data_IF_724354271526
#
_entry.id   IF_724354271526
#
_cell.length_a   1.000
_cell.length_b   1.000
_cell.length_c   1.000
_cell.angle_alpha   90.00
_cell.angle_beta   90.00
_cell.angle_gamma   90.00
#
_symmetry.space_group_name_H-M   'P 1'
#
loop_
_entity.id
_entity.type
_entity.pdbx_description
1 polymer ?
#
# COMPACT_ATOMS: atom_id res chain seq x y z
N UNK A 1 -30.78 -18.08 -6.40
CA UNK A 1 -30.31 -17.15 -5.29
C UNK A 1 -29.60 -16.25 -5.37
N UNK A 2 -28.35 -16.75 -6.07
CA UNK A 2 -27.05 -15.67 -6.33
C UNK A 2 -27.13 -15.28 -7.53
N UNK A 3 -27.63 -15.05 -8.32
CA UNK A 3 -27.64 -14.93 -9.75
C UNK A 3 -27.78 -13.05 -9.73
N UNK A 4 -26.90 -12.34 -10.45
CA UNK A 4 -27.24 -11.05 -10.31
C UNK A 4 -27.18 -10.30 -8.98
N UNK A 5 -26.24 -10.86 -7.91
CA UNK A 5 -25.85 -10.44 -6.40
C UNK A 5 -25.42 -9.05 -6.87
N UNK A 6 -24.06 -9.35 -7.80
CA UNK A 6 -23.06 -8.42 -7.54
C UNK A 6 -23.35 -7.38 -8.80
N UNK A 7 -23.98 -7.70 -9.68
CA UNK A 7 -24.48 -6.82 -10.65
C UNK A 7 -23.91 -5.13 -11.11
N UNK A 8 -24.45 -4.43 -9.33
CA UNK A 8 -24.12 -3.06 -9.44
C UNK A 8 -22.68 -2.97 -8.78
N UNK A 9 -21.39 -4.03 -8.87
CA UNK A 9 -20.09 -4.02 -8.03
C UNK A 9 -19.24 -4.82 -9.69
N UNK A 10 -20.33 -5.11 -10.22
CA UNK A 10 -18.90 -5.86 -10.96
C UNK A 10 -19.10 -5.35 -12.81
N UNK A 11 -18.60 -5.52 -13.77
CA UNK A 11 -18.68 -5.13 -15.12
C UNK A 11 -19.24 -5.45 -15.72
N UNK A 12 -19.48 -7.08 -15.24
CA UNK A 12 -20.67 -8.05 -16.07
C UNK A 12 -20.98 -9.02 -15.32
N UNK A 13 -22.16 -9.54 -15.55
CA UNK A 13 -22.98 -10.72 -14.49
C UNK A 13 -23.15 -11.45 -15.65
N UNK A 14 -22.74 -13.08 -15.59
CA UNK A 14 -22.54 -13.75 -15.94
C UNK A 14 -23.46 -15.38 -15.56
N UNK A 15 -24.24 -16.21 -16.56
CA UNK A 15 -24.97 -17.47 -16.07
C UNK A 15 -24.39 -18.59 -16.74
N UNK A 16 -23.53 -19.65 -16.53
CA UNK A 16 -23.50 -20.58 -16.78
C UNK A 16 -24.66 -21.47 -16.92
N UNK A 17 -24.69 -22.53 -17.75
CA UNK A 17 -25.94 -23.34 -18.08
C UNK A 17 -25.54 -24.66 -17.15
N UNK A 18 -26.38 -25.61 -16.54
CA UNK A 18 -26.32 -26.90 -16.19
C UNK A 18 -25.98 -27.83 -17.55
N UNK A 19 -25.13 -29.25 -17.00
CA UNK A 19 -24.30 -30.01 -17.88
C UNK A 19 -25.66 -30.65 -18.83
N UNK A 20 -26.83 -30.52 -18.41
CA UNK A 20 -28.19 -31.59 -18.77
C UNK A 20 -28.53 -30.89 -20.57
N UNK A 21 -27.85 -29.77 -20.68
CA UNK A 21 -28.67 -29.17 -21.82
C UNK A 21 -27.39 -29.54 -22.95
N UNK A 22 -28.33 -29.62 -24.35
CA UNK A 22 -27.07 -29.92 -25.19
C UNK A 22 -26.46 -28.61 -26.05
N UNK A 23 -24.67 -28.78 -25.77
CA UNK A 23 -23.74 -27.92 -26.23
C UNK A 23 -23.52 -26.93 -24.77
N UNK A 24 -24.14 -27.44 -23.54
CA UNK A 24 -23.64 -26.96 -22.36
C UNK A 24 -22.20 -26.46 -22.25
N UNK A 25 -21.44 -27.36 -22.32
CA UNK A 25 -20.42 -27.13 -22.36
C UNK A 25 -19.37 -26.12 -22.98
N UNK A 26 -19.86 -26.18 -24.25
CA UNK A 26 -18.90 -25.11 -25.66
C UNK A 26 -20.10 -24.06 -24.89
N UNK A 27 -20.93 -23.96 -24.44
CA UNK A 27 -21.64 -22.38 -24.30
C UNK A 27 -21.32 -21.71 -22.93
N UNK A 28 -20.85 -22.87 -21.91
CA UNK A 28 -20.02 -22.62 -21.10
C UNK A 28 -18.69 -21.88 -21.09
N UNK A 29 -17.84 -22.37 -21.95
CA UNK A 29 -16.48 -22.31 -22.36
C UNK A 29 -16.57 -20.57 -22.69
N UNK A 30 -17.51 -20.24 -24.03
CA UNK A 30 -17.92 -18.85 -24.42
C UNK A 30 -18.39 -17.98 -23.82
N UNK A 31 -18.81 -18.52 -22.63
CA UNK A 31 -19.77 -17.78 -21.01
C UNK A 31 -18.06 -16.93 -20.65
N UNK A 32 -17.40 -18.02 -20.01
CA UNK A 32 -16.32 -18.18 -18.90
C UNK A 32 -15.33 -17.00 -19.46
N UNK A 33 -14.84 -17.40 -21.08
CA UNK A 33 -14.15 -16.78 -22.05
C UNK A 33 -14.36 -15.10 -22.15
N UNK A 34 -15.90 -15.06 -22.56
CA UNK A 34 -16.52 -13.46 -22.33
C UNK A 34 -16.17 -12.92 -20.82
N UNK A 35 -16.12 -13.29 -20.42
CA UNK A 35 -16.47 -13.07 -18.52
C UNK A 35 -14.92 -12.58 -18.23
N UNK A 36 -13.90 -13.63 -18.79
CA UNK A 36 -12.44 -13.23 -18.45
C UNK A 36 -11.41 -12.11 -19.31
N UNK A 37 -12.32 -12.22 -20.39
CA UNK A 37 -11.88 -11.49 -21.22
C UNK A 37 -12.68 -9.74 -21.23
N UNK A 38 -14.01 -9.71 -20.36
CA UNK A 38 -14.18 -8.39 -19.91
C UNK A 38 -13.38 -7.87 -18.82
N UNK A 39 -12.88 -8.90 -18.01
CA UNK A 39 -12.42 -8.71 -16.84
C UNK A 39 -10.85 -7.80 -17.23
N UNK A 40 -9.90 -8.82 -18.09
CA UNK A 40 -9.27 -7.79 -18.36
C UNK A 40 -9.24 -6.58 -19.14
N UNK A 41 -10.41 -6.37 -20.10
CA UNK A 41 -10.48 -5.15 -20.65
C UNK A 41 -11.06 -4.38 -19.94
N UNK A 42 -11.48 -4.30 -18.49
CA UNK A 42 -12.34 -3.20 -17.78
C UNK A 42 -11.31 -3.43 -16.60
N UNK A 43 -10.10 -4.13 -16.24
CA UNK A 43 -9.41 -4.45 -15.51
C UNK A 43 -10.17 -3.90 -13.74
N UNK A 44 -11.43 -5.00 -14.00
CA UNK A 44 -12.19 -4.51 -12.77
C UNK A 44 -13.28 -6.35 -12.82
N UNK A 45 -14.12 -6.25 -11.42
CA UNK A 45 -14.67 -7.50 -11.52
C UNK A 45 -15.67 -8.12 -12.34
N UNK A 46 -15.75 -9.07 -12.78
CA UNK A 46 -16.59 -9.83 -13.35
C UNK A 46 -17.36 -10.70 -12.28
N UNK A 47 -18.48 -11.13 -12.31
CA UNK A 47 -19.33 -12.35 -11.62
C UNK A 47 -19.98 -13.18 -12.67
N UNK A 48 -19.36 -14.74 -12.17
CA UNK A 48 -20.06 -16.00 -12.75
C UNK A 48 -20.67 -16.68 -12.20
N UNK A 49 -22.48 -16.89 -12.29
CA UNK A 49 -22.48 -18.11 -10.90
C UNK A 49 -23.14 -19.16 -12.27
N UNK A 50 -22.60 -20.21 -11.14
CA UNK A 50 -22.45 -21.44 -11.31
C UNK A 50 -23.95 -21.91 -10.53
N UNK A 51 -24.89 -22.95 -11.76
CA UNK A 51 -26.07 -23.05 -10.91
C UNK A 51 -25.34 -24.63 -11.19
N UNK A 52 -25.90 -25.59 -9.57
CA UNK A 52 -25.02 -26.83 -9.44
C UNK A 52 -26.56 -27.58 -8.84
N UNK A 53 -26.73 -28.78 -9.57
CA UNK A 53 -27.81 -29.89 -8.76
C UNK A 53 -27.47 -30.64 -7.64
N UNK A 54 -27.66 -31.09 -6.50
CA UNK A 54 -27.49 -31.82 -5.86
C UNK A 54 -28.41 -33.51 -6.51
N UNK A 55 -27.13 -34.40 -6.04
CA UNK A 55 -25.87 -34.92 -5.11
C UNK A 55 -24.72 -34.54 -6.34
N UNK A 56 -23.93 -34.30 -5.90
CA UNK A 56 -22.16 -33.80 -6.45
C UNK A 56 -21.11 -34.99 -6.41
N UNK A 57 -21.32 -36.32 -6.57
CA UNK A 57 -20.71 -37.00 -5.81
C UNK A 57 -20.46 -37.86 -7.08
N UNK A 58 -20.51 -37.73 -8.05
CA UNK A 58 -20.13 -38.41 -9.54
C UNK A 58 -18.45 -37.60 -9.73
N UNK A 59 -17.50 -38.58 -9.93
CA UNK A 59 -16.02 -38.12 -10.13
C UNK A 59 -15.91 -38.24 -11.70
N UNK A 60 -15.41 -37.51 -12.41
CA UNK A 60 -14.94 -37.76 -13.74
C UNK A 60 -13.33 -37.96 -13.95
N UNK A 61 -13.26 -38.92 -14.81
CA UNK A 61 -11.95 -39.59 -15.58
C UNK A 61 -10.81 -38.69 -15.81
N UNK A 62 -11.21 -38.02 -16.61
CA UNK A 62 -10.12 -37.14 -17.20
C UNK A 62 -11.11 -35.87 -17.32
N UNK A 63 -9.83 -34.37 -16.71
CA UNK A 63 -10.68 -33.00 -16.72
C UNK A 63 -10.73 -32.92 -18.15
N UNK A 64 -11.45 -31.78 -18.44
CA UNK A 64 -12.01 -31.46 -19.48
C UNK A 64 -10.47 -30.48 -19.90
N UNK A 65 -10.29 -30.41 -21.40
CA UNK A 65 -9.24 -29.33 -21.88
C UNK A 65 -10.03 -27.90 -21.71
N UNK A 66 -9.04 -27.17 -21.33
CA UNK A 66 -10.07 -25.49 -21.45
C UNK A 66 -9.54 -24.82 -22.79
N UNK A 67 -10.20 -23.69 -23.33
CA UNK A 67 -9.59 -23.08 -24.24
C UNK A 67 -8.52 -22.06 -23.82
N UNK A 68 -7.76 -21.91 -24.20
CA UNK A 68 -6.43 -20.53 -23.84
C UNK A 68 -7.26 -19.54 -24.36
N UNK A 69 -6.94 -18.82 -23.06
CA UNK A 69 -7.88 -16.95 -23.79
C UNK A 69 -6.54 -16.47 -23.64
N UNK A 70 -6.16 -15.86 -24.72
CA UNK A 70 -5.01 -15.02 -24.71
C UNK A 70 -5.24 -13.70 -24.37
N UNK A 71 -4.51 -13.43 -23.56
CA UNK A 71 -4.32 -11.45 -23.16
C UNK A 71 -4.27 -10.61 -24.06
N UNK A 72 -5.06 -10.35 -25.07
CA UNK A 72 -4.45 -9.19 -25.94
C UNK A 72 -4.22 -8.31 -25.32
N UNK A 73 -3.26 -7.46 -24.97
CA UNK A 73 -3.10 -6.32 -24.69
C UNK A 73 -2.46 -5.40 -25.85
N UNK A 74 -3.65 -4.62 -26.24
CA UNK A 74 -3.51 -3.25 -27.35
C UNK A 74 -2.80 -2.54 -26.81
N UNK A 75 -1.52 -2.62 -27.04
CA UNK A 75 -1.52 -1.02 -27.15
C UNK A 75 -0.99 -0.01 -27.78
N UNK A 76 -2.16 0.77 -26.97
CA UNK A 76 -2.58 2.19 -27.57
C UNK A 76 -1.63 2.83 -28.24
N UNK A 77 -1.56 3.07 -29.62
CA UNK A 77 -0.38 4.54 -29.66
C UNK A 77 -0.88 5.71 -29.05
N UNK A 78 0.08 6.36 -28.56
CA UNK A 78 -0.34 7.88 -27.70
C UNK A 78 0.44 8.58 -28.15
N UNK A 79 0.20 9.81 -28.64
CA UNK A 79 1.08 10.88 -29.30
C UNK A 79 1.05 11.72 -27.87
N UNK A 80 1.92 12.66 -27.37
CA UNK A 80 1.88 13.76 -26.36
C UNK A 80 0.77 14.59 -26.64
N UNK A 81 -0.16 15.04 -26.12
CA UNK A 81 -0.60 16.03 -26.93
C UNK A 81 0.41 17.72 -26.71
N UNK A 82 0.20 18.50 -27.78
CA UNK A 82 1.29 19.36 -28.02
C UNK A 82 0.80 20.66 -26.80
N UNK A 83 -0.16 20.80 -25.88
CA UNK A 83 -0.62 21.95 -24.94
C UNK A 83 0.07 20.37 -23.75
N UNK A 84 0.10 19.53 -23.79
CA UNK A 84 -0.02 19.08 -22.30
C UNK A 84 2.30 19.27 -21.89
N UNK A 85 2.79 19.11 -23.51
CA UNK A 85 4.28 20.08 -23.40
C UNK A 85 4.42 21.28 -23.34
N UNK A 86 3.64 22.04 -23.82
CA UNK A 86 3.32 23.31 -23.51
C UNK A 86 3.46 23.78 -21.67
N UNK A 87 2.04 22.98 -21.09
CA UNK A 87 1.85 22.89 -19.54
C UNK A 87 3.55 22.70 -18.73
N UNK A 88 3.53 21.47 -18.88
CA UNK A 88 5.09 21.24 -18.45
C UNK A 88 6.11 22.54 -18.50
N UNK A 89 6.53 22.67 -19.91
CA UNK A 89 7.60 23.71 -20.06
C UNK A 89 7.38 25.39 -19.78
N UNK A 90 6.08 25.78 -19.54
CA UNK A 90 5.64 26.93 -18.61
C UNK A 90 5.69 27.02 -17.37
N UNK A 91 5.17 25.91 -16.57
CA UNK A 91 5.39 25.29 -14.98
C UNK A 91 6.69 25.22 -14.36
N UNK A 92 6.78 26.01 -13.39
CA UNK A 92 7.83 26.26 -12.42
C UNK A 92 7.76 25.42 -11.57
N UNK A 93 6.59 24.83 -10.71
CA UNK A 93 6.50 23.98 -10.02
C UNK A 93 6.25 22.70 -10.02
N UNK A 94 7.02 21.79 -10.96
CA UNK A 94 6.69 20.55 -11.21
C UNK A 94 6.11 19.53 -10.06
N UNK A 95 5.58 18.83 -9.24
CA UNK A 95 5.36 17.63 -8.59
C UNK A 95 4.73 16.67 -9.10
N UNK A 96 5.41 15.29 -8.83
CA UNK A 96 4.97 14.07 -9.13
C UNK A 96 4.82 13.05 -7.78
N UNK A 97 3.43 13.16 -8.04
CA UNK A 97 2.98 12.49 -6.36
C UNK A 97 2.88 10.53 -6.93
N UNK A 98 3.54 9.76 -6.17
CA UNK A 98 3.31 8.68 -6.74
C UNK A 98 2.68 7.45 -5.60
N UNK A 99 1.17 7.04 -6.02
CA UNK A 99 0.48 6.66 -4.56
C UNK A 99 1.27 4.62 -5.19
N UNK A 100 0.60 3.96 -3.94
CA UNK A 100 0.76 2.75 -4.16
C UNK A 100 0.79 2.22 -6.01
N UNK A 101 1.62 0.82 -6.15
CA UNK A 101 2.15 0.21 -7.13
C UNK A 101 3.30 -0.79 -7.04
N UNK A 102 2.78 -1.44 -8.31
CA UNK A 102 3.88 -2.30 -8.03
C UNK A 102 5.33 -1.58 -9.08
N UNK A 103 6.56 -2.42 -8.29
CA UNK A 103 7.76 -1.71 -8.48
C UNK A 103 8.14 -1.50 -10.17
N UNK A 104 8.55 -0.69 -11.08
CA UNK A 104 8.92 -0.59 -12.29
C UNK A 104 9.71 0.28 -12.58
N UNK A 105 11.13 -0.46 -12.91
CA UNK A 105 12.07 0.05 -13.23
C UNK A 105 12.59 0.79 -14.03
N UNK A 106 11.56 0.52 -15.05
CA UNK A 106 11.10 1.39 -16.26
C UNK A 106 10.73 2.87 -15.89
N UNK A 107 9.56 2.85 -14.82
CA UNK A 107 9.24 4.18 -14.23
C UNK A 107 10.41 4.77 -13.38
N UNK A 108 11.36 4.10 -12.54
CA UNK A 108 12.21 4.38 -11.97
C UNK A 108 13.06 5.45 -12.49
N UNK A 109 13.67 4.90 -13.52
CA UNK A 109 14.63 5.15 -14.32
C UNK A 109 14.13 6.28 -14.94
N UNK A 110 12.78 6.26 -15.26
CA UNK A 110 12.24 7.77 -16.60
C UNK A 110 11.94 9.36 -15.10
N UNK A 111 11.84 8.65 -13.98
CA UNK A 111 11.50 10.02 -12.51
C UNK A 111 12.86 10.24 -12.52
N UNK A 112 13.75 9.05 -12.23
CA UNK A 112 15.36 9.52 -12.17
C UNK A 112 15.93 10.82 -13.21
N UNK A 113 15.57 10.48 -14.27
CA UNK A 113 16.15 11.35 -15.28
C UNK A 113 15.06 12.72 -14.90
N UNK A 114 14.10 13.10 -14.84
CA UNK A 114 13.59 14.12 -14.30
C UNK A 114 13.86 14.66 -13.14
N UNK A 115 14.51 14.21 -12.12
CA UNK A 115 15.00 14.98 -10.98
C UNK A 115 16.97 14.84 -11.03
N UNK A 116 17.47 14.19 -11.93
CA UNK A 116 18.85 14.15 -12.31
C UNK A 116 19.26 15.73 -12.23
N UNK A 117 18.31 16.98 -13.00
CA UNK A 117 18.56 18.60 -12.94
C UNK A 117 18.15 19.02 -11.47
N UNK A 118 17.24 17.95 -10.76
CA UNK A 118 16.36 18.86 -9.51
C UNK A 118 15.29 20.03 -9.94
N UNK A 119 14.56 19.77 -11.42
CA UNK A 119 13.69 19.94 -12.50
C UNK A 119 12.31 20.09 -11.63
N UNK A 120 12.35 18.67 -11.11
CA UNK A 120 10.65 17.78 -10.26
C UNK A 120 11.14 17.53 -9.28
N UNK A 121 9.70 17.84 -8.21
CA UNK A 121 10.02 16.98 -6.95
C UNK A 121 8.96 15.67 -7.13
N UNK A 122 9.48 14.71 -6.51
CA UNK A 122 8.85 13.10 -7.06
C UNK A 122 8.89 13.08 -5.59
N UNK A 123 7.35 13.15 -5.09
CA UNK A 123 7.06 12.27 -3.36
C UNK A 123 6.58 10.75 -3.93
N UNK A 124 6.55 10.07 -2.85
CA UNK A 124 6.44 9.06 -3.06
C UNK A 124 6.28 8.40 -1.47
N UNK A 125 5.33 6.82 -1.70
CA UNK A 125 5.47 6.15 -0.28
C UNK A 125 5.95 4.74 -0.04
N UNK A 126 6.13 4.70 1.01
CA UNK A 126 6.84 3.09 1.34
C UNK A 126 6.10 2.21 -0.06
N UNK A 127 4.93 2.19 -0.11
CA UNK A 127 4.18 1.27 -0.83
C UNK A 127 3.92 1.77 -2.91
N UNK A 128 4.77 2.83 -2.68
CA UNK A 128 5.13 3.16 -4.33
C UNK A 128 6.31 2.56 -4.61
N UNK A 129 7.16 1.43 -4.17
CA UNK A 129 7.88 0.90 -4.47
C UNK A 129 9.12 1.75 -5.62
N UNK A 130 9.83 2.78 -5.05
CA UNK A 130 10.61 3.93 -5.26
C UNK A 130 11.28 3.93 -4.62
N UNK A 131 13.04 3.99 -5.20
CA UNK A 131 14.08 3.58 -4.08
C UNK A 131 15.36 4.69 -4.69
N UNK A 132 14.80 5.69 -4.88
CA UNK A 132 15.92 6.67 -5.93
C UNK A 132 16.17 7.82 -4.63
N UNK A 133 17.35 8.07 -4.46
CA UNK A 133 17.57 9.05 -3.34
C UNK A 133 17.31 10.87 -3.27
N UNK A 134 17.08 10.85 -4.54
CA UNK A 134 16.52 12.38 -4.87
C UNK A 134 14.70 12.32 -4.63
N UNK A 135 14.28 11.21 -4.58
CA UNK A 135 12.82 11.32 -4.23
C UNK A 135 12.38 11.38 -2.94
N UNK A 136 11.49 12.03 -2.76
CA UNK A 136 10.88 12.53 -1.28
C UNK A 136 9.81 11.53 -0.54
N UNK A 137 10.36 10.23 0.29
CA UNK A 137 10.10 8.96 0.03
C UNK A 137 9.39 8.96 1.63
N UNK A 138 9.37 9.87 2.50
CA UNK A 138 9.00 10.34 3.88
C UNK A 138 7.88 10.98 4.07
N UNK A 139 6.70 11.24 2.54
CA UNK A 139 5.65 12.38 2.93
C UNK A 139 5.47 12.97 3.95
N UNK A 140 5.01 12.01 5.14
CA UNK A 140 4.18 12.54 6.78
C UNK A 140 5.52 13.15 7.27
N UNK A 141 6.76 12.89 7.02
CA UNK A 141 7.76 13.54 8.04
C UNK A 141 8.04 14.91 7.40
N UNK A 142 7.56 15.13 6.26
CA UNK A 142 7.60 16.47 5.46
C UNK A 142 6.10 17.13 5.80
N UNK A 143 5.45 17.08 5.65
CA UNK A 143 3.96 17.80 5.75
C UNK A 143 3.05 17.55 6.49
N UNK A 144 3.45 16.89 7.46
CA UNK A 144 2.83 16.32 8.37
C UNK A 144 2.16 17.76 9.45
N UNK A 145 2.89 18.35 9.63
CA UNK A 145 2.68 19.96 9.93
C UNK A 145 2.72 21.12 9.53
N UNK A 146 2.09 21.14 8.09
CA UNK A 146 2.01 21.68 7.15
C UNK A 146 0.44 23.21 7.48
N UNK A 147 0.84 24.25 7.49
CA UNK A 147 0.03 25.32 7.40
C UNK A 147 -0.77 25.71 6.55
N UNK A 148 -1.47 26.42 6.38
CA UNK A 148 -2.05 27.41 5.28
C UNK A 148 -0.85 27.97 4.38
N UNK A 149 0.04 28.90 5.14
CA UNK A 149 1.12 29.43 4.92
C UNK A 149 2.04 28.63 3.98
N UNK A 150 2.48 27.53 4.17
CA UNK A 150 2.95 25.90 4.18
C UNK A 150 2.60 25.67 3.05
N UNK A 151 0.97 25.77 2.64
CA UNK A 151 0.24 25.20 1.21
C UNK A 151 0.28 26.15 0.19
N UNK A 152 1.08 27.26 0.50
CA UNK A 152 1.09 28.42 -0.94
C UNK A 152 2.52 28.14 -1.22
N UNK A 153 3.32 28.39 0.06
CA UNK A 153 5.03 27.96 -0.29
C UNK A 153 5.09 26.53 -1.19
N UNK A 154 5.20 25.71 -0.38
CA UNK A 154 4.90 24.45 -1.12
C UNK A 154 3.70 23.75 -2.24
N UNK A 155 2.95 24.68 -2.66
CA UNK A 155 2.36 24.10 -4.10
C UNK A 155 2.85 24.09 -5.55
N UNK A 156 2.74 22.94 -6.18
CA UNK A 156 3.09 22.98 -7.36
C UNK A 156 1.94 23.22 -8.33
N UNK A 157 2.88 24.09 -9.21
CA UNK A 157 1.71 24.59 -10.85
C UNK A 157 1.64 23.30 -11.49
N UNK A 158 2.04 22.35 -11.53
CA UNK A 158 1.50 21.11 -12.25
C UNK A 158 1.98 20.68 -10.93
N UNK A 159 0.56 19.60 -11.04
CA UNK A 159 0.63 18.08 -9.97
C UNK A 159 0.40 17.12 -10.55
N UNK A 160 1.63 16.37 -10.65
CA UNK A 160 0.72 14.29 -12.02
C UNK A 160 0.95 14.10 -10.78
N UNK A 161 -0.13 12.80 -10.98
CA UNK A 161 -0.20 11.75 -10.10
C UNK A 161 -0.48 10.33 -11.11
N UNK A 162 0.22 9.57 -9.97
CA UNK A 162 0.21 7.62 -10.82
C UNK A 162 0.63 7.13 -9.79
N UNK A 163 -0.43 6.21 -10.02
CA UNK A 163 -0.56 4.68 -9.83
C UNK A 163 -1.88 5.08 -8.35
N UNK A 164 -2.07 3.92 -7.59
CA UNK A 164 -3.43 4.01 -7.02
C UNK A 164 -3.46 4.98 -5.59
N UNK A 165 -3.85 4.11 -4.41
CA UNK A 165 -4.38 5.24 -3.03
C UNK A 165 -3.28 5.87 -2.65
N UNK A 166 -3.43 6.45 -2.25
CA UNK A 166 -1.83 7.15 -1.61
C UNK A 166 -2.33 7.14 0.05
N UNK A 167 -1.61 6.69 0.99
CA UNK A 167 -1.60 6.66 2.46
C UNK A 167 -1.82 8.10 2.97
N UNK A 168 -0.94 8.84 2.69
CA UNK A 168 -0.92 10.60 3.37
C UNK A 168 -2.65 10.98 3.41
N UNK A 169 -3.15 11.22 4.46
CA UNK A 169 -4.09 12.23 4.62
C UNK A 169 -3.40 13.64 4.65
N UNK A 170 -2.43 13.83 4.98
CA UNK A 170 -1.84 15.20 5.03
C UNK A 170 -1.49 15.48 3.72
N UNK A 171 -0.94 14.80 2.75
CA UNK A 171 -0.58 15.39 1.76
C UNK A 171 -1.91 15.29 0.31
N UNK A 172 -2.98 14.47 0.70
CA UNK A 172 -4.06 15.02 0.54
C UNK A 172 -4.66 16.54 0.96
N UNK A 173 -4.65 16.55 2.17
CA UNK A 173 -4.67 17.74 2.42
C UNK A 173 -4.28 19.02 2.20
N UNK A 174 -2.78 19.10 1.98
CA UNK A 174 -2.11 20.06 1.64
C UNK A 174 -2.40 20.45 0.25
N UNK A 175 -2.60 19.11 -0.63
CA UNK A 175 -3.05 19.27 -2.34
C UNK A 175 -3.84 19.91 -2.19
N UNK A 176 -5.10 19.68 -1.64
CA UNK A 176 -6.81 19.57 -1.57
C UNK A 176 -6.70 21.42 -1.19
N UNK A 177 -5.77 21.99 -0.82
CA UNK A 177 -6.10 23.42 -0.32
C UNK A 177 -4.84 24.20 -0.74
N UNK A 178 -3.75 23.88 -1.50
CA UNK A 178 -2.76 24.29 -2.03
C UNK A 178 -3.23 24.77 -4.01
N UNK A 179 -4.44 23.99 -4.08
CA UNK A 179 -5.33 23.85 -5.09
C UNK A 179 -4.30 24.12 -6.54
N UNK A 180 -3.19 23.61 -6.85
CA UNK A 180 -3.19 22.96 -8.02
C UNK A 180 -3.21 23.85 -9.37
N UNK A 181 -3.25 25.03 -10.36
CA UNK A 181 -3.24 24.97 -11.26
C UNK A 181 -3.95 23.80 -12.40
N UNK A 182 -2.91 22.68 -12.22
CA UNK A 182 -3.30 21.82 -13.39
C UNK A 182 -3.03 20.96 -12.62
N UNK A 183 -3.68 19.73 -12.90
CA UNK A 183 -3.43 18.38 -12.12
C UNK A 183 -3.67 17.07 -13.28
N UNK A 184 -3.02 16.53 -13.48
CA UNK A 184 -2.64 15.37 -14.73
C UNK A 184 -3.03 14.03 -13.94
N UNK A 185 -3.71 13.15 -14.41
CA UNK A 185 -3.58 11.39 -13.18
C UNK A 185 -3.74 10.54 -14.84
N UNK A 186 -2.59 10.24 -14.41
CA UNK A 186 -1.87 8.78 -15.53
C UNK A 186 -2.18 7.66 -14.89
N UNK A 187 -3.33 6.83 -15.64
CA UNK A 187 -3.78 5.36 -15.21
C UNK A 187 -4.72 4.78 -16.51
N UNK A 188 -4.23 3.94 -17.03
CA UNK A 188 -5.51 3.26 -17.98
C UNK A 188 -6.92 3.51 -17.77
N UNK A 189 -7.40 3.38 -16.52
CA UNK A 189 -8.25 2.79 -16.26
C UNK A 189 -9.02 3.94 -15.11
N UNK A 190 -8.84 4.02 -14.24
CA UNK A 190 -9.08 4.85 -13.26
C UNK A 190 -8.36 5.77 -12.88
N UNK A 191 -8.87 6.87 -13.33
CA UNK A 191 -9.43 8.33 -13.14
C UNK A 191 -9.49 9.57 -11.89
N UNK A 192 -9.61 9.05 -10.45
CA UNK A 192 -10.31 9.82 -10.08
C UNK A 192 -9.81 11.22 -9.48
N UNK A 193 -10.59 12.05 -9.52
CA UNK A 193 -10.44 13.48 -8.78
C UNK A 193 -10.28 13.41 -7.51
N UNK A 194 -8.94 12.74 -6.58
CA UNK A 194 -8.46 12.91 -5.25
C UNK A 194 -8.51 14.12 -4.67
N UNK A 195 -8.18 15.19 -5.49
CA UNK A 195 -7.94 16.32 -4.93
C UNK A 195 -8.37 17.39 -5.41
N UNK A 196 -9.48 17.44 -6.03
CA UNK A 196 -10.40 18.52 -6.74
C UNK A 196 -9.71 19.46 -7.46
N UNK A 197 -9.04 18.92 -8.65
CA UNK A 197 -8.36 19.72 -9.30
C UNK A 197 -8.01 19.21 -10.74
N UNK A 198 -8.73 17.95 -10.68
CA UNK A 198 -7.98 17.21 -12.07
C UNK A 198 -8.25 17.29 -13.15
N UNK A 199 -7.42 18.42 -13.92
CA UNK A 199 -7.54 19.22 -15.42
C UNK A 199 -7.71 17.80 -16.84
N UNK A 200 -6.76 16.97 -16.50
CA UNK A 200 -6.18 16.03 -17.66
C UNK A 200 -6.27 14.82 -16.74
N UNK A 201 -7.07 13.30 -17.79
CA UNK A 201 -7.44 12.16 -17.55
C UNK A 201 -6.39 11.52 -18.57
N UNK A 202 -5.29 10.80 -18.48
CA UNK A 202 -4.39 10.40 -19.13
C UNK A 202 -4.06 9.16 -19.41
N UNK A 203 -5.11 8.33 -20.33
CA UNK A 203 -5.75 6.91 -20.19
C UNK A 203 -4.09 6.37 -20.80
N UNK A 204 -3.09 6.18 -20.45
CA UNK A 204 -1.93 5.52 -20.75
C UNK A 204 -1.12 4.97 -19.36
N UNK A 205 -0.43 3.77 -19.55
CA UNK A 205 0.44 3.95 -18.39
C UNK A 205 1.50 4.75 -18.25
N UNK A 206 2.02 4.63 -17.36
CA UNK A 206 2.52 6.59 -16.82
C UNK A 206 4.48 6.06 -17.43
N UNK A 207 4.86 4.58 -17.58
CA UNK A 207 5.66 4.33 -18.14
C UNK A 207 6.01 4.57 -20.09
N UNK A 208 4.92 4.75 -20.36
CA UNK A 208 4.78 5.29 -21.94
C UNK A 208 4.47 6.59 -22.20
N UNK A 209 4.32 7.35 -20.81
CA UNK A 209 3.77 8.90 -21.16
C UNK A 209 5.47 9.13 -21.08
N UNK A 210 5.63 8.54 -20.00
CA UNK A 210 7.24 9.70 -19.30
C UNK A 210 8.17 9.18 -20.93
N UNK A 211 7.97 8.00 -21.30
CA UNK A 211 9.24 7.50 -22.25
C UNK A 211 9.43 8.57 -23.43
N UNK A 212 7.53 9.00 -23.76
CA UNK A 212 7.41 9.94 -24.77
C UNK A 212 7.64 11.23 -24.32
N UNK A 213 7.58 11.72 -23.52
CA UNK A 213 7.25 13.19 -22.54
C UNK A 213 8.66 13.81 -22.26
N UNK A 214 9.71 13.14 -22.18
CA UNK A 214 11.34 13.26 -21.86
C UNK A 214 11.96 13.58 -23.57
N UNK A 215 11.31 13.30 -23.99
CA UNK A 215 11.98 13.83 -25.92
C UNK A 215 11.31 15.27 -26.19
N UNK A 216 10.47 15.88 -25.39
CA UNK A 216 9.68 17.13 -26.15
C UNK A 216 9.97 18.13 -24.66
N UNK A 217 10.54 18.01 -23.70
CA UNK A 217 10.67 18.68 -22.70
C UNK A 217 12.30 19.13 -22.26
N UNK A 218 12.40 20.19 -21.64
CA UNK A 218 13.07 20.93 -21.15
C UNK A 218 13.55 20.26 -19.48
N UNK A 219 14.77 20.19 -19.21
CA UNK A 219 14.98 19.72 -18.01
C UNK A 219 16.15 20.83 -17.05
N UNK A 220 15.54 21.77 -16.61
CA UNK A 220 16.28 22.99 -16.19
C UNK A 220 15.91 23.03 -14.72
N UNK A 221 16.93 23.03 -14.00
CA UNK A 221 16.95 23.16 -12.51
C UNK A 221 15.91 24.28 -11.82
N UNK A 222 15.34 23.50 -10.96
CA UNK A 222 14.10 24.80 -9.78
C UNK A 222 14.70 25.09 -8.95
N UNK A 223 14.23 26.12 -8.71
CA UNK A 223 14.22 26.71 -7.24
C UNK A 223 13.08 25.84 -6.22
N UNK A 224 12.10 25.56 -7.06
CA UNK A 224 11.23 24.34 -6.32
C UNK A 224 11.68 23.36 -5.81
N UNK A 225 12.47 22.81 -6.44
CA UNK A 225 13.35 20.86 -5.84
C UNK A 225 14.24 21.53 -4.84
N UNK A 226 14.59 22.89 -4.88
CA UNK A 226 15.41 23.18 -4.03
C UNK A 226 14.88 23.50 -2.45
N UNK A 227 13.92 23.82 -2.69
CA UNK A 227 12.82 24.02 -1.48
C UNK A 227 12.72 22.88 -0.69
N UNK A 228 12.31 21.75 -1.59
CA UNK A 228 11.62 20.83 -1.13
C UNK A 228 13.04 19.84 -0.30
N UNK A 229 14.08 20.11 -0.80
CA UNK A 229 15.39 19.67 -0.12
C UNK A 229 16.17 19.79 0.72
N UNK A 230 15.71 21.65 0.99
CA UNK A 230 16.40 21.98 2.35
C UNK A 230 15.26 21.60 3.54
N UNK A 231 13.93 21.51 2.98
CA UNK A 231 12.65 20.89 4.04
C UNK A 231 13.17 19.50 4.55
N UNK A 232 13.35 18.64 3.64
CA UNK A 232 14.25 17.10 3.24
C UNK A 232 15.03 17.04 4.50
N UNK A 233 16.46 17.77 4.35
CA UNK A 233 17.49 17.82 5.42
C UNK A 233 17.12 18.06 6.69
N UNK A 234 16.19 19.21 6.58
CA UNK A 234 16.02 19.51 7.91
C UNK A 234 15.18 19.07 8.84
N UNK A 235 14.13 17.91 8.28
CA UNK A 235 12.68 16.91 8.92
C UNK A 235 13.60 15.38 9.16
N UNK A 236 14.92 15.34 7.73
CA UNK A 236 15.16 13.85 8.40
C UNK A 236 16.32 13.93 9.77
N UNK A 237 17.32 15.37 9.66
CA UNK A 237 17.74 15.28 10.61
C UNK A 237 17.18 15.43 12.03
N UNK A 238 15.66 16.13 12.30
CA UNK A 238 14.92 16.03 13.31
C UNK A 238 14.63 14.42 13.53
N UNK A 239 14.42 13.42 12.39
CA UNK A 239 13.71 12.14 12.50
C UNK A 239 14.91 11.37 13.42
N UNK A 240 15.97 11.60 13.01
CA UNK A 240 17.42 10.89 13.42
C UNK A 240 17.23 11.13 14.93
N UNK A 241 17.40 12.50 15.02
CA UNK A 241 17.50 13.28 16.26
C UNK A 241 16.32 12.57 17.61
N UNK A 242 14.83 12.17 16.98
CA UNK A 242 14.16 11.77 17.58
C UNK A 242 14.14 10.68 17.91
N UNK A 243 14.70 9.43 16.78
CA UNK A 243 15.49 8.04 17.20
C UNK A 243 15.98 7.72 18.16
N UNK A 244 16.84 8.65 18.27
CA UNK A 244 17.96 8.20 19.76
C UNK A 244 17.50 8.83 21.32
N UNK A 245 16.30 8.84 21.25
CA UNK A 245 15.58 9.75 22.21
C UNK A 245 14.33 8.51 22.43
N UNK A 246 13.88 7.58 21.37
CA UNK A 246 12.15 7.33 21.77
C UNK A 246 12.82 5.91 22.92
N UNK A 247 11.98 5.77 23.58
CA UNK A 247 11.93 4.53 24.19
C UNK A 247 10.73 3.35 23.77
N UNK A 248 11.21 2.42 24.32
CA UNK A 248 10.51 1.07 24.03
C UNK A 248 8.87 1.77 23.57
N UNK A 249 8.33 1.47 22.40
CA UNK A 249 6.83 1.38 22.20
C UNK A 249 6.87 1.04 20.08
N UNK A 250 5.86 1.46 20.22
CA UNK A 250 5.21 0.92 18.56
C UNK A 250 6.22 1.84 17.12
N UNK A 251 6.61 2.91 17.88
CA UNK A 251 7.26 3.74 17.00
C UNK A 251 9.32 3.18 17.16
N UNK A 252 9.73 2.70 18.19
CA UNK A 252 10.77 2.05 18.53
C UNK A 252 10.49 0.63 17.61
N UNK A 253 9.65 -0.24 18.15
CA UNK A 253 9.73 -1.38 17.46
C UNK A 253 10.05 -1.34 15.74
N UNK A 254 8.82 -0.34 15.21
CA UNK A 254 8.88 -0.23 13.84
C UNK A 254 10.37 0.43 13.33
N UNK A 255 10.91 1.29 13.83
CA UNK A 255 12.14 1.82 13.60
C UNK A 255 13.84 0.45 13.79
N UNK A 256 13.75 0.05 14.65
CA UNK A 256 14.32 -1.19 14.84
C UNK A 256 14.21 -1.94 13.54
N UNK A 257 12.63 -2.73 13.59
CA UNK A 257 12.47 -3.26 12.19
C UNK A 257 12.62 -3.40 11.23
N UNK A 258 12.88 -1.84 11.34
CA UNK A 258 12.99 -1.80 9.61
C UNK A 258 14.89 -1.55 9.40
N UNK A 259 15.56 -1.76 10.00
CA UNK A 259 16.90 -1.73 9.94
C UNK A 259 17.13 -3.41 9.57
N UNK A 260 16.48 -4.15 10.61
CA UNK A 260 16.57 -5.49 10.65
C UNK A 260 16.68 -6.63 9.64
N UNK A 261 15.42 -6.07 9.06
CA UNK A 261 14.86 -6.94 7.99
C UNK A 261 15.33 -7.37 6.67
N UNK A 262 16.04 -8.77 6.39
CA UNK A 262 17.05 -9.35 5.08
C UNK A 262 16.11 -8.35 4.12
N UNK A 263 17.32 -8.19 2.72
CA UNK A 263 17.08 -7.29 1.47
C UNK A 263 15.94 -8.46 0.96
N UNK A 264 16.17 -9.71 0.92
CA UNK A 264 14.87 -10.55 -0.14
C UNK A 264 13.93 -10.52 0.42
N UNK A 265 12.72 -10.25 1.56
CA UNK A 265 11.84 -10.19 2.10
C UNK A 265 11.14 -9.14 1.51
N UNK A 266 10.04 -9.88 1.20
CA UNK A 266 8.80 -8.73 0.17
C UNK A 266 8.28 -8.50 1.37
N UNK A 267 7.58 -7.17 2.16
CA UNK A 267 6.81 -6.74 3.33
C UNK A 267 5.82 -6.44 2.67
N UNK A 268 4.77 -7.09 3.48
CA UNK A 268 3.03 -6.42 3.52
C UNK A 268 2.88 -6.17 4.83
N UNK A 269 2.11 -4.84 4.54
CA UNK A 269 1.81 -4.02 6.37
C UNK A 269 0.06 -4.04 6.08
N UNK A 270 -0.14 -4.45 7.04
CA UNK A 270 -1.74 -4.22 7.38
C UNK A 270 -1.71 -2.55 7.42
N UNK A 271 -3.36 -2.46 7.12
CA UNK A 271 -3.90 -1.16 7.22
C UNK A 271 -3.67 -0.13 8.91
N UNK A 272 -4.23 0.56 8.86
CA UNK A 272 -4.09 1.49 10.05
C UNK A 272 -3.03 2.10 10.67
N UNK A 273 -2.29 1.73 11.68
CA UNK A 273 -1.07 2.30 12.34
C UNK A 273 0.01 1.85 11.26
N UNK A 274 0.16 0.24 11.36
CA UNK A 274 0.86 -0.50 10.49
C UNK A 274 1.69 0.40 9.34
N UNK A 275 1.01 0.46 8.30
CA UNK A 275 1.16 0.90 7.08
C UNK A 275 1.53 2.51 7.43
N UNK A 276 1.03 3.36 8.30
CA UNK A 276 1.81 4.95 8.46
C UNK A 276 2.94 4.89 9.12
N UNK A 277 3.37 4.00 10.44
CA UNK A 277 4.60 4.02 11.02
C UNK A 277 5.30 3.78 9.72
N UNK A 278 5.10 2.62 8.70
CA UNK A 278 5.85 2.16 7.45
C UNK A 278 6.24 3.38 6.74
N UNK A 279 5.72 4.57 6.57
CA UNK A 279 5.83 5.81 5.92
C UNK A 279 6.51 6.58 6.51
N UNK A 280 7.21 5.73 7.75
CA UNK A 280 8.43 7.05 8.73
C UNK A 280 9.89 6.58 8.69
N UNK A 281 9.75 5.23 7.68
CA UNK A 281 11.37 4.86 8.49
C UNK A 281 11.42 4.06 6.33
N UNK A 282 12.60 3.90 6.76
CA UNK A 282 13.28 3.42 4.89
C UNK A 282 13.28 1.91 5.40
N UNK A 283 13.12 0.90 4.25
CA UNK A 283 13.27 -0.58 3.94
C UNK A 283 14.28 -0.77 2.90
N UNK A 284 14.90 0.24 2.64
CA UNK A 284 15.90 -0.21 0.86
C UNK A 284 15.10 -0.47 -0.10
N UNK A 285 15.61 -1.83 -0.73
CA UNK A 285 14.42 -2.12 -2.20
C UNK A 285 13.85 -2.95 -2.23
N UNK A 286 13.37 -3.45 -0.44
CA UNK A 286 12.38 -4.23 -0.32
C UNK A 286 10.88 -4.01 -0.85
N UNK A 287 10.01 -4.99 -1.49
CA UNK A 287 9.12 -4.79 -1.92
C UNK A 287 7.71 -4.51 -1.15
N UNK A 288 7.24 -3.54 -0.61
CA UNK A 288 6.44 -3.49 0.43
C UNK A 288 4.25 -3.33 -0.66
N UNK A 289 3.95 -4.15 0.16
CA UNK A 289 2.41 -4.53 -0.12
C UNK A 289 1.41 -4.21 0.99
N UNK A 290 0.49 -3.45 0.60
CA UNK A 290 -0.32 -2.93 1.73
C UNK A 290 -1.79 -3.65 1.19
N UNK A 291 -2.55 -4.20 1.76
CA UNK A 291 -4.42 -4.02 1.44
C UNK A 291 -5.03 -3.10 1.67
N UNK A 292 -4.65 -1.87 0.63
CA UNK A 292 -5.21 -0.31 1.25
C UNK A 292 -6.93 -0.30 -0.06
N UNK A 293 -7.09 -1.17 -0.29
CA UNK A 293 -8.91 -1.14 -1.53
C UNK A 293 -9.46 0.04 -0.44
N UNK A 294 -10.11 -0.48 0.37
CA UNK A 294 -10.87 0.22 1.83
C UNK A 294 -10.42 0.38 2.42
N UNK A 295 -9.51 0.12 2.94
CA UNK A 295 -8.38 0.54 4.33
C UNK A 295 -9.17 -0.43 5.30
N UNK A 296 -9.69 -1.39 5.45
CA UNK A 296 -10.08 -2.11 6.67
C UNK A 296 -9.04 -2.91 6.82
N UNK A 297 -9.20 -3.67 8.74
CA UNK A 297 -8.01 -4.25 9.13
C UNK A 297 -8.07 -5.95 8.63
N UNK A 298 -8.99 -6.39 8.05
CA UNK A 298 -9.52 -7.36 7.50
C UNK A 298 -8.72 -7.42 5.93
N UNK A 299 -8.48 -8.90 5.78
CA UNK A 299 -7.52 -9.48 4.81
C UNK A 299 -6.25 -9.40 4.77
N UNK A 300 -5.53 -8.73 5.61
CA UNK A 300 -4.19 -8.58 5.61
C UNK A 300 -2.99 -9.99 5.79
N UNK A 301 -3.98 -10.68 6.42
CA UNK A 301 -2.65 -12.15 6.77
C UNK A 301 -3.50 -12.90 5.75
N UNK A 302 -4.35 -13.14 5.63
CA UNK A 302 -4.84 -14.04 4.06
C UNK A 302 -4.33 -13.99 2.62
N UNK A 303 -4.00 -12.41 2.74
CA UNK A 303 -3.50 -11.80 1.24
C UNK A 303 -2.03 -11.95 1.79
N UNK A 304 -1.28 -11.78 1.92
CA UNK A 304 0.48 -12.13 2.48
C UNK A 304 0.43 -13.39 3.00
N UNK A 305 -0.33 -14.49 3.04
CA UNK A 305 -0.38 -15.58 3.06
C UNK A 305 -0.47 -16.22 2.21
N UNK A 306 -1.61 -15.97 1.32
CA UNK A 306 -1.87 -16.28 -0.41
C UNK A 306 -0.83 -15.40 -1.40
N UNK A 307 0.02 -14.79 -0.79
CA UNK A 307 1.18 -14.09 -1.77
C UNK A 307 2.58 -15.28 -1.74
N UNK A 308 2.62 -15.49 -0.32
CA UNK A 308 4.00 -16.43 0.29
C UNK A 308 3.29 -18.00 -0.85
N UNK A 309 2.44 -18.39 -0.66
CA UNK A 309 1.95 -19.71 -1.32
C UNK A 309 2.44 -19.34 -3.08
N UNK A 310 1.97 -18.26 -3.72
CA UNK A 310 2.00 -18.23 -5.34
C UNK A 310 3.21 -17.90 -5.52
N UNK A 311 3.96 -17.22 -4.57
CA UNK A 311 5.32 -16.47 -5.22
C UNK A 311 6.55 -17.39 -4.56
N UNK A 312 6.20 -18.60 -3.90
CA UNK A 312 7.56 -19.12 -2.85
C UNK A 312 8.94 -18.13 -2.79
N UNK A 313 8.46 -16.89 -2.28
CA UNK A 313 9.14 -15.49 -1.72
C UNK A 313 9.19 -15.52 -0.27
N UNK A 314 10.59 -15.43 0.61
CA UNK A 314 10.54 -14.47 1.52
C UNK A 314 9.52 -13.67 2.28
N UNK A 315 8.82 -14.11 2.47
CA UNK A 315 7.41 -12.56 2.97
C UNK A 315 7.34 -12.30 4.58
N UNK A 316 7.36 -11.33 4.42
CA UNK A 316 6.69 -10.76 6.22
C UNK A 316 5.70 -10.20 6.17
N UNK A 317 4.94 -10.30 6.91
CA UNK A 317 3.82 -9.81 7.38
C UNK A 317 3.92 -8.56 8.63
N UNK A 318 3.55 -7.24 8.28
CA UNK A 318 3.65 -6.71 9.68
C UNK A 318 2.47 -6.33 10.12
N UNK A 319 1.90 -6.41 11.36
CA UNK A 319 0.38 -6.30 11.18
C UNK A 319 0.16 -5.63 13.07
N UNK A 320 -0.90 -4.80 13.31
CA UNK A 320 -1.25 -4.77 14.37
C UNK A 320 -2.06 -6.10 15.01
N UNK A 321 -2.17 -6.38 16.83
CA UNK A 321 -2.82 -6.93 16.77
C UNK A 321 -4.60 -7.12 16.69
N UNK A 322 -5.17 -6.01 16.43
CA UNK A 322 -6.79 -6.34 15.95
C UNK A 322 -6.61 -6.46 14.81
N UNK A 323 -5.62 -6.40 13.81
CA UNK A 323 -5.76 -6.99 11.89
C UNK A 323 -5.53 -8.55 12.22
N UNK A 324 -4.28 -8.65 13.47
CA UNK A 324 -4.14 -9.88 13.33
C UNK A 324 -5.29 -10.87 13.38
N UNK A 325 -6.08 -10.53 14.98
CA UNK A 325 -7.24 -11.14 15.59
C UNK A 325 -8.63 -11.22 14.14
N UNK A 326 -8.63 -10.08 13.56
CA UNK A 326 -9.62 -10.27 12.55
C UNK A 326 -9.30 -10.97 11.71
N UNK A 327 -8.23 -11.32 10.83
CA UNK A 327 -8.16 -12.19 10.00
C UNK A 327 -7.24 -13.66 9.94
N UNK A 328 -7.62 -14.49 11.09
CA UNK A 328 -6.84 -15.13 11.40
C UNK A 328 -6.91 -16.35 11.02
N UNK A 329 -8.05 -16.40 9.79
CA UNK A 329 -8.55 -17.47 9.29
C UNK A 329 -7.78 -17.84 7.80
N UNK A 330 -6.42 -16.97 7.62
CA UNK A 330 -5.94 -17.02 6.56
C UNK A 330 -4.59 -17.95 7.44
N UNK A 331 -5.08 -18.61 8.65
CA UNK A 331 -3.67 -19.51 8.84
C UNK A 331 -3.66 -20.53 8.87
N UNK A 332 -4.91 -20.98 8.45
CA UNK A 332 -5.86 -22.82 9.17
C UNK A 332 -5.35 -23.64 7.87
N UNK A 333 -4.57 -22.94 6.72
CA UNK A 333 -4.28 -23.77 5.62
C UNK A 333 -2.87 -24.44 6.14
N UNK A 334 -3.07 -25.36 5.34
CA UNK A 334 -1.12 -26.35 5.25
C UNK A 334 -0.61 -26.13 4.55
N UNK A 335 -0.80 -25.32 3.77
CA UNK A 335 0.04 -24.69 2.25
C UNK A 335 1.81 -23.21 2.77
N UNK A 336 1.29 -23.00 3.97
CA UNK A 336 2.10 -21.66 4.78
C UNK A 336 3.16 -22.41 4.56
N UNK A 337 4.38 -21.32 3.74
CA UNK A 337 5.46 -21.81 3.76
C UNK A 337 6.32 -21.85 5.11
N UNK A 338 7.51 -22.07 5.57
CA UNK A 338 8.47 -22.49 6.62
C UNK A 338 9.05 -20.58 6.83
N UNK A 339 9.63 -20.34 5.45
CA UNK A 339 10.02 -18.82 5.18
C UNK A 339 9.57 -17.60 5.39
N UNK A 340 7.56 -18.03 6.20
CA UNK A 340 6.96 -16.94 6.11
C UNK A 340 6.82 -16.30 7.43
N UNK A 341 7.27 -15.23 8.01
CA UNK A 341 7.73 -14.16 9.02
C UNK A 341 6.19 -13.11 9.27
N UNK A 342 5.65 -13.42 10.60
CA UNK A 342 4.27 -12.31 11.14
C UNK A 342 5.03 -11.73 12.06
N UNK A 343 5.50 -10.70 11.92
CA UNK A 343 5.52 -9.56 13.27
C UNK A 343 4.52 -8.76 13.70
N UNK A 344 3.79 -8.67 14.90
CA UNK A 344 3.01 -8.47 15.68
C UNK A 344 3.44 -7.38 16.51
N UNK A 345 2.58 -6.12 15.94
CA UNK A 345 2.99 -5.32 17.86
C UNK A 345 1.53 -4.80 18.15
N UNK A 346 1.76 -5.54 19.22
CA UNK A 346 0.33 -5.27 20.19
C UNK A 346 0.38 -4.54 21.19
N UNK A 347 -0.54 -3.27 20.97
CA UNK A 347 -0.59 -2.19 22.32
C UNK A 347 -1.40 -2.59 22.62
N UNK A 348 -2.67 -3.24 22.83
CA UNK A 348 -3.76 -3.81 23.34
C UNK A 348 -5.68 -2.95 22.67
N UNK A 349 -4.95 -2.40 21.68
CA UNK A 349 -6.34 -1.54 21.71
C UNK A 349 -6.22 -0.80 19.76
N UNK A 350 -7.02 -0.19 19.48
CA UNK A 350 -7.19 0.57 18.05
C UNK A 350 -6.20 1.76 18.27
N UNK A 351 -5.09 2.42 18.36
CA UNK A 351 -4.63 3.02 19.02
C UNK A 351 -4.44 4.42 18.06
N UNK A 352 -4.61 3.93 16.75
CA UNK A 352 -4.97 5.14 15.35
C UNK A 352 -6.27 6.12 15.89
N UNK A 353 -7.77 5.59 16.99
CA UNK A 353 -8.58 6.32 17.06
C UNK A 353 -7.72 7.56 18.40
N UNK A 354 -6.95 7.23 18.81
CA UNK A 354 -6.29 8.19 19.70
C UNK A 354 -5.21 9.65 19.51
N UNK A 355 -5.22 9.07 17.84
CA UNK A 355 -4.31 10.06 16.86
C UNK A 355 -5.22 10.75 15.93
N UNK A 356 -6.31 10.12 15.44
CA UNK A 356 -6.63 11.01 13.88
C UNK A 356 -7.89 11.85 14.78
N UNK A 357 -7.86 13.41 13.69
CA UNK A 357 -9.29 14.33 14.46
C UNK A 357 -10.35 13.27 14.63
N UNK A 358 -11.16 13.82 14.99
CA UNK A 358 -12.73 13.29 15.75
C UNK A 358 -12.58 12.25 16.94
N UNK A 359 -12.27 11.03 16.30
CA UNK A 359 -12.57 10.49 17.95
C UNK A 359 -11.13 10.49 19.10
N UNK A 360 -9.99 11.21 18.09
CA UNK A 360 -8.87 11.57 19.01
C UNK A 360 -9.14 13.08 20.09
N UNK A 361 -10.14 13.11 19.65
CA UNK A 361 -10.69 15.10 20.67
C UNK A 361 -11.87 14.37 21.44
N UNK A 362 -12.41 13.13 21.15
CA UNK A 362 -13.40 12.80 21.88
C UNK A 362 -13.37 12.85 23.46
N UNK A 363 -14.33 12.58 24.25
CA UNK A 363 -14.55 11.78 25.39
C UNK A 363 -13.38 10.58 25.53
N UNK A 364 -12.31 10.26 26.17
CA UNK A 364 -10.99 9.44 26.25
C UNK A 364 -11.73 8.15 26.48
N UNK A 365 -12.46 7.91 27.91
CA UNK A 365 -13.85 6.79 28.19
C UNK A 365 -14.56 6.08 27.03
N UNK A 366 -14.94 7.42 26.43
CA UNK A 366 -16.04 6.73 25.25
C UNK A 366 -15.36 6.05 24.19
N UNK A 367 -14.25 6.65 24.04
CA UNK A 367 -13.18 5.75 22.51
C UNK A 367 -12.56 4.87 23.06
N UNK A 368 -12.24 4.70 24.62
CA UNK A 368 -11.81 3.37 25.17
C UNK A 368 -12.78 2.53 25.29
N UNK A 369 -13.87 2.65 25.28
CA UNK A 369 -15.00 1.97 25.30
C UNK A 369 -15.52 1.28 24.04
N UNK A 370 -16.06 2.16 23.52
CA UNK A 370 -16.60 1.90 22.04
C UNK A 370 -16.13 1.52 20.88
N UNK A 371 -14.94 2.62 20.81
CA UNK A 371 -14.08 2.90 19.48
C UNK A 371 -12.79 2.51 19.78
N UNK A 372 -12.20 2.17 20.57
CA UNK A 372 -10.50 1.51 20.51
C UNK A 372 -10.50 0.16 20.65
N UNK A 373 -11.25 -0.87 20.94
CA UNK A 373 -11.54 -1.99 21.15
C UNK A 373 -10.45 -2.82 22.12
N UNK A 374 -10.19 -1.93 23.08
CA UNK A 374 -8.93 -2.28 23.92
C UNK A 374 -9.60 -3.95 24.47
N UNK A 375 -7.99 -4.59 24.87
CA UNK A 375 -7.98 -5.99 24.97
C UNK A 375 -6.77 -6.28 26.03
N UNK A 376 -6.62 -7.55 26.02
CA UNK A 376 -5.66 -8.23 26.77
C UNK A 376 -4.93 -9.27 26.37
N UNK A 377 -5.27 -10.01 24.72
CA UNK A 377 -5.07 -11.56 24.23
C UNK A 377 -3.55 -11.04 23.61
N UNK A 378 -3.04 -12.44 23.24
CA UNK A 378 -1.90 -12.34 22.56
C UNK A 378 -1.73 -13.24 21.84
N UNK A 379 -1.30 -13.79 20.80
CA UNK A 379 -0.94 -14.66 19.55
C UNK A 379 -0.78 -15.97 20.06
N UNK A 380 0.02 -16.14 21.18
CA UNK A 380 0.71 -17.40 21.41
C UNK A 380 -0.14 -18.63 21.24
N UNK A 381 -1.26 -18.85 22.05
CA UNK A 381 -2.42 -19.97 21.20
C UNK A 381 -2.60 -20.27 20.06
N UNK A 382 -2.82 -19.38 19.53
CA UNK A 382 -3.13 -18.90 17.88
C UNK A 382 -1.59 -19.95 17.01
N UNK A 383 -0.77 -19.29 16.93
CA UNK A 383 0.78 -19.41 16.65
C UNK A 383 0.94 -20.69 17.23
N UNK A 384 0.57 -21.07 18.28
CA UNK A 384 0.97 -23.27 18.59
C UNK A 384 -0.10 -23.81 17.82
N UNK A 385 -1.17 -23.11 17.65
CA UNK A 385 -2.75 -24.16 17.09
C UNK A 385 -2.64 -24.37 15.62
N UNK A 386 -1.42 -23.18 14.63
CA UNK A 386 -1.57 -23.07 13.66
C UNK A 386 -0.34 -23.60 13.27
N UNK A 387 0.53 -23.66 14.03
CA UNK A 387 2.10 -24.57 13.90
C UNK A 387 3.17 -23.78 13.43
N UNK A 388 2.97 -22.63 14.17
CA UNK A 388 3.99 -21.47 13.82
C UNK A 388 4.89 -21.38 15.32
N UNK A 389 6.12 -21.55 15.17
CA UNK A 389 6.99 -21.13 16.35
C UNK A 389 7.20 -19.59 16.48
N UNK A 390 6.37 -19.43 17.99
CA UNK A 390 6.08 -18.21 18.86
C UNK A 390 7.36 -17.61 19.56
N UNK A 391 7.14 -16.56 19.29
CA UNK A 391 8.60 -15.43 20.26
C UNK A 391 7.60 -14.17 20.71
N UNK A 392 7.61 -13.56 21.95
CA UNK A 392 7.31 -12.50 22.59
C UNK A 392 8.18 -11.74 23.16
N UNK A 393 8.02 -10.88 22.74
CA UNK A 393 8.71 -9.54 23.36
C UNK A 393 8.63 -8.47 23.96
N UNK A 394 8.68 -8.07 25.69
CA UNK A 394 7.85 -7.16 26.71
C UNK A 394 8.53 -5.94 26.97
N UNK A 395 10.37 -5.90 26.53
CA UNK A 395 10.96 -5.40 26.68
C UNK A 395 12.10 -4.42 25.86
N UNK A 396 13.07 -3.37 25.72
CA UNK A 396 13.57 -3.59 25.29
C UNK A 396 14.37 -3.83 25.17
N UNK A 397 15.12 -4.87 25.93
CA UNK A 397 16.40 -5.25 26.22
C UNK A 397 16.56 -6.67 25.38
N UNK A 398 15.33 -6.66 25.14
CA UNK A 398 15.45 -8.38 24.28
C UNK A 398 15.02 -8.61 22.73
N UNK A 399 14.89 -7.32 22.42
CA UNK A 399 14.15 -6.91 21.04
C UNK A 399 15.32 -6.94 20.01
N UNK A 400 16.66 -6.04 19.93
CA UNK A 400 17.47 -6.79 19.18
C UNK A 400 17.91 -8.02 18.75
N UNK A 401 17.96 -9.02 20.05
CA UNK A 401 18.82 -10.17 19.91
C UNK A 401 17.75 -10.94 19.52
N UNK A 402 16.25 -10.55 19.95
CA UNK A 402 15.15 -11.78 19.16
C UNK A 402 14.75 -11.52 17.75
N UNK A 403 14.98 -10.03 17.38
CA UNK A 403 14.79 -9.82 15.75
C UNK A 403 16.34 -10.27 14.88
N UNK A 404 17.56 -10.31 15.40
CA UNK A 404 18.80 -11.24 14.46
C UNK A 404 17.79 -12.51 14.79
N UNK A 405 17.11 -13.25 15.37
CA UNK A 405 17.33 -14.76 15.48
C UNK A 405 16.07 -14.75 14.28
N UNK A 406 15.26 -14.06 14.49
CA UNK A 406 13.51 -14.21 14.15
C UNK A 406 14.09 -14.45 12.35
N UNK A 407 14.59 -13.82 11.80
CA UNK A 407 15.14 -14.11 10.12
C UNK A 407 15.97 -14.89 9.58
N UNK A 408 16.40 -16.00 10.73
CA UNK A 408 16.97 -17.08 10.75
C UNK A 408 16.00 -18.36 10.32
N UNK A 409 16.88 -18.63 8.62
CA UNK A 409 15.99 -20.44 8.28
C UNK A 409 15.43 -21.00 9.63
N UNK A 410 14.47 -21.95 9.70
CA UNK A 410 13.03 -22.61 10.56
C UNK A 410 12.92 -24.14 9.56
N UNK A 411 12.44 -25.28 10.15
CA UNK A 411 11.24 -25.78 9.62
C UNK A 411 10.13 -25.31 10.21
N UNK A 412 9.46 -24.20 10.44
CA UNK A 412 8.29 -23.97 10.95
C UNK A 412 8.34 -21.88 10.45
N UNK A 413 7.26 -21.90 10.00
CA UNK A 413 7.23 -19.90 9.65
C UNK A 413 7.41 -19.51 11.73
N UNK A 414 7.22 -18.92 11.69
CA UNK A 414 7.38 -17.78 12.74
C UNK A 414 6.31 -16.61 12.90
N UNK A 415 6.08 -16.18 14.19
CA UNK A 415 5.75 -15.11 14.55
C UNK A 415 6.33 -14.72 15.62
N UNK A 416 6.56 -13.25 16.15
CA UNK A 416 7.16 -12.54 16.84
C UNK A 416 6.08 -11.60 17.37
N UNK A 417 5.50 -11.55 18.63
CA UNK A 417 5.10 -10.15 19.20
C UNK A 417 5.91 -9.75 20.21
N UNK A 418 5.33 -8.19 19.53
CA UNK A 418 6.24 -6.99 20.70
C UNK A 418 5.19 -6.27 21.21
N UNK A 419 5.07 -6.97 22.23
CA UNK A 419 4.27 -6.39 23.13
C UNK A 419 4.23 -4.60 23.88
N UNK A 420 3.81 -3.77 23.30
CA UNK A 420 3.97 -2.40 23.65
C UNK A 420 2.77 -1.66 24.58
N UNK A 421 1.69 -2.39 24.98
CA UNK A 421 0.80 -2.57 26.07
C UNK A 421 1.26 -1.19 27.06
N UNK A 422 0.73 -0.47 26.80
CA UNK A 422 0.81 0.70 28.04
C UNK A 422 2.06 1.44 28.00
N UNK A 423 2.45 1.24 26.70
CA UNK A 423 3.25 2.33 26.21
C UNK A 423 3.33 3.52 25.96
N UNK A 424 2.22 4.01 25.99
CA UNK A 424 1.83 5.49 25.37
C UNK A 424 1.72 5.52 24.12
N UNK A 425 1.49 5.11 23.40
CA UNK A 425 2.03 4.69 22.06
C UNK A 425 1.67 6.17 21.20
N UNK A 426 0.27 6.27 21.33
CA UNK A 426 -0.46 7.21 20.96
C UNK A 426 0.55 8.90 21.24
N UNK A 427 1.31 8.97 22.14
CA UNK A 427 1.40 10.25 22.95
C UNK A 427 3.18 10.15 21.99
N UNK A 428 3.69 8.90 21.96
CA UNK A 428 4.96 9.07 21.32
C UNK A 428 4.85 9.78 19.76
N UNK A 429 3.63 9.10 19.45
CA UNK A 429 3.54 9.44 17.69
C UNK A 429 3.38 10.83 17.79
N UNK A 430 2.52 11.59 18.77
CA UNK A 430 1.98 12.70 18.74
C UNK A 430 3.41 13.63 19.34
N UNK A 431 4.00 13.62 20.14
CA UNK A 431 5.22 13.75 20.41
C UNK A 431 6.66 13.99 19.15
N UNK A 432 6.59 12.94 18.77
CA UNK A 432 7.58 12.61 17.37
C UNK A 432 6.88 13.87 16.52
N UNK A 433 5.76 13.68 16.01
CA UNK A 433 5.39 15.32 14.58
C UNK A 433 5.60 16.39 15.57
N UNK A 434 5.00 16.75 16.70
CA UNK A 434 5.59 17.45 17.67
C UNK A 434 6.92 18.38 17.53
N UNK A 435 7.98 17.65 17.97
CA UNK A 435 9.70 17.12 18.06
C UNK A 435 9.76 17.61 15.68
N UNK A 436 9.16 17.49 15.31
CA UNK A 436 9.33 17.42 13.74
C UNK A 436 8.86 19.07 13.31
N UNK A 437 8.07 19.47 14.08
CA UNK A 437 7.48 20.89 14.11
C UNK A 437 8.39 21.97 14.39
N UNK A 438 9.23 21.99 15.20
CA UNK A 438 10.15 22.86 15.66
C UNK A 438 11.52 23.23 14.73
N UNK A 439 11.24 23.56 14.00
CA UNK A 439 11.96 24.01 12.85
C UNK A 439 12.39 25.70 12.84
#
# INVERSE_FOLDING_TARGET
>A
RQQHLYQQHSYGDFQLMEDSRENAEDLNFDTIKKAIELCFEKQGPVHINIPLEEPLYDLISELPTFPTVEKTIRQKEYEIPSNLVADWNTSQRIMILVGTRDYSPELENQLTQLVKNHSVVVLSEANSNLHHEKFFRHIDRYVFNFREEDYRTYAPDLLITVGQNVVSKKVKQFLRSAKPKQHWHLDEVWQPDTYFVLTEKIEIRPEVFFSKLLNFINLEPSPYFNLWDVLKDKKDAKHEQFLNTVGFSDFYFFHKASQTIPEQYNIHFSNSSAIRYAQLFDYGKRKIYCNRGTSGIDGSTSTAMGFAIKNADPTLLITGDLSFFYDINGLWNQYIPPFVRIMIFNNGEGNIFKIIPGPGNANPNAVDEFIATKHHKNAEHLAKHFGFSYTRVDEEATLDRVLENFFKPDEQPKILEVNTYGKNNAEVQKAYFNFLKEI
#
